data_IF_502620379827
#
_entry.id   IF_502620379827
#
_cell.length_a   1.000
_cell.length_b   1.000
_cell.length_c   1.000
_cell.angle_alpha   90.00
_cell.angle_beta   90.00
_cell.angle_gamma   90.00
#
_symmetry.space_group_name_H-M   'P 1'
#
loop_
_entity.id
_entity.type
_entity.pdbx_description
1 polymer ?
#
# COMPACT_ATOMS: atom_id res chain seq x y z
N UNK A 1 -26.83 -0.54 19.16
CA UNK A 1 -26.32 -0.75 17.56
C UNK A 1 -24.69 -0.18 17.79
N UNK A 2 -23.56 -1.14 17.71
CA UNK A 2 -22.47 -1.20 18.05
C UNK A 2 -22.28 -0.36 16.89
N UNK A 3 -21.88 1.04 16.77
CA UNK A 3 -20.98 2.34 15.61
C UNK A 3 -19.53 1.85 15.60
N UNK A 4 -19.40 1.19 14.19
CA UNK A 4 -18.15 1.03 14.12
C UNK A 4 -17.07 2.19 14.26
N UNK A 5 -16.40 2.14 15.37
CA UNK A 5 -15.78 3.36 15.74
C UNK A 5 -14.67 3.90 14.40
N UNK A 6 -14.63 4.31 13.61
CA UNK A 6 -13.45 4.54 12.39
C UNK A 6 -12.60 5.76 12.61
N UNK A 7 -12.56 6.15 13.57
CA UNK A 7 -11.50 6.75 14.22
C UNK A 7 -10.08 6.09 15.13
N UNK A 8 -9.89 5.38 14.46
CA UNK A 8 -8.79 4.50 14.75
C UNK A 8 -7.35 5.02 14.00
N UNK A 9 -6.26 4.95 15.15
CA UNK A 9 -5.16 5.16 14.63
C UNK A 9 -4.11 3.91 13.01
N UNK A 10 -5.17 3.07 14.09
CA UNK A 10 -4.90 1.53 12.72
C UNK A 10 -6.59 0.84 12.60
N UNK A 11 -6.36 0.04 11.37
CA UNK A 11 -7.58 -1.15 11.45
C UNK A 11 -7.34 -1.93 12.67
N UNK A 12 -8.74 -2.43 13.07
CA UNK A 12 -8.65 -3.62 14.17
C UNK A 12 -8.41 -4.59 13.24
N UNK A 13 -7.75 -5.67 13.65
CA UNK A 13 -7.08 -6.66 13.57
C UNK A 13 -7.37 -7.72 13.87
N UNK A 14 -7.26 -9.35 13.71
CA UNK A 14 -7.34 -10.17 14.77
C UNK A 14 -5.74 -9.83 15.45
N UNK A 15 -5.77 -10.21 17.02
CA UNK A 15 -4.80 -10.69 17.50
C UNK A 15 -4.68 -12.13 17.76
N UNK A 16 -4.24 -12.31 16.79
CA UNK A 16 -3.59 -14.09 16.68
C UNK A 16 -2.34 -13.88 17.09
N UNK A 17 -1.98 -14.74 17.75
CA UNK A 17 -0.32 -15.32 18.11
C UNK A 17 -0.30 -15.81 17.08
N UNK A 18 1.02 -15.29 16.08
CA UNK A 18 1.42 -16.07 15.15
C UNK A 18 2.94 -17.00 15.61
N UNK A 19 2.86 -18.32 15.75
CA UNK A 19 3.84 -19.16 16.16
C UNK A 19 4.54 -19.82 15.04
N UNK A 20 5.74 -19.15 14.12
CA UNK A 20 6.41 -19.53 13.48
C UNK A 20 7.79 -18.89 13.66
N UNK A 21 8.70 -20.05 13.10
CA UNK A 21 10.14 -19.01 12.71
C UNK A 21 10.79 -18.57 11.79
N UNK A 22 9.66 -18.24 10.78
CA UNK A 22 10.29 -17.84 9.59
C UNK A 22 10.75 -18.53 8.75
N UNK A 23 10.58 -19.54 8.08
CA UNK A 23 11.12 -20.55 7.30
C UNK A 23 11.81 -20.36 6.18
N UNK A 24 11.10 -18.94 5.34
CA UNK A 24 10.55 -18.97 3.97
C UNK A 24 11.04 -17.80 4.00
N UNK A 25 11.86 -17.00 3.16
CA UNK A 25 12.52 -15.79 3.02
C UNK A 25 11.40 -14.93 2.24
N UNK A 26 10.78 -15.29 0.95
CA UNK A 26 10.41 -15.42 -0.11
C UNK A 26 8.77 -16.07 0.04
N UNK A 27 7.76 -15.31 0.36
CA UNK A 27 6.32 -15.82 0.35
C UNK A 27 5.96 -15.65 -1.65
N UNK A 28 5.27 -16.73 -2.01
CA UNK A 28 4.58 -16.88 -3.46
C UNK A 28 3.19 -16.32 -2.87
N UNK A 29 1.82 -15.55 -3.44
CA UNK A 29 0.94 -15.40 -3.21
C UNK A 29 0.32 -14.93 -4.57
N UNK A 30 -1.07 -14.38 -4.41
CA UNK A 30 -1.87 -14.31 -4.66
C UNK A 30 -1.85 -12.70 -4.36
N UNK A 31 -2.03 -11.93 -5.63
CA UNK A 31 -2.87 -10.40 -4.57
C UNK A 31 -4.35 -10.09 -4.72
N UNK A 32 -4.86 -10.14 -4.43
CA UNK A 32 -6.51 -9.39 -4.60
C UNK A 32 -6.08 -7.50 -3.66
N UNK A 33 -7.24 -7.17 -4.35
CA UNK A 33 -7.47 -5.93 -3.90
C UNK A 33 -8.66 -5.62 -3.91
N UNK A 34 -9.14 -4.50 -3.10
CA UNK A 34 -10.54 -4.20 -2.90
C UNK A 34 -10.58 -2.77 -2.02
N UNK A 35 -11.83 -2.47 -1.57
CA UNK A 35 -12.32 -1.45 -0.97
C UNK A 35 -12.34 -2.27 0.47
N UNK A 36 -12.31 -1.45 1.78
CA UNK A 36 -12.26 -1.40 2.90
C UNK A 36 -13.16 -0.64 3.82
N UNK A 37 -13.61 -0.90 4.57
CA UNK A 37 -14.74 0.12 5.63
C UNK A 37 -13.66 0.98 6.21
N UNK A 38 -12.51 1.43 6.92
CA UNK A 38 -11.69 2.40 7.20
C UNK A 38 -10.87 3.06 6.04
N UNK A 39 -11.06 2.42 4.96
CA UNK A 39 -10.45 3.13 3.79
C UNK A 39 -11.45 4.12 3.88
N UNK A 40 -12.96 3.64 3.40
CA UNK A 40 -14.22 4.64 2.75
C UNK A 40 -14.21 5.71 4.03
N UNK A 41 -13.97 5.52 5.52
CA UNK A 41 -14.34 6.03 6.01
C UNK A 41 -12.89 7.03 6.19
N UNK A 42 -11.86 6.67 5.91
CA UNK A 42 -10.64 7.89 5.35
C UNK A 42 -10.72 8.90 4.59
N UNK A 43 -11.16 8.07 3.45
CA UNK A 43 -11.49 8.93 1.80
C UNK A 43 -12.73 9.80 2.83
N UNK A 44 -13.86 9.58 2.90
CA UNK A 44 -15.03 10.80 3.24
C UNK A 44 -14.54 11.84 3.85
N UNK A 45 -13.42 11.70 4.80
CA UNK A 45 -13.24 12.39 6.06
C UNK A 45 -12.07 13.32 5.14
N UNK A 46 -11.19 12.92 3.93
CA UNK A 46 -10.45 13.76 3.31
C UNK A 46 -9.08 13.40 3.89
N UNK A 47 -9.03 12.46 4.53
CA UNK A 47 -7.50 11.96 5.24
C UNK A 47 -6.73 11.55 4.00
N UNK A 48 -6.51 11.50 2.87
CA UNK A 48 -6.33 10.52 2.10
C UNK A 48 -4.70 10.97 1.81
N UNK A 49 -4.04 11.80 2.31
CA UNK A 49 -2.84 12.11 2.80
C UNK A 49 -1.95 11.57 3.91
N UNK A 50 -3.07 11.51 5.22
CA UNK A 50 -2.26 11.58 6.14
C UNK A 50 -1.92 9.41 6.90
N UNK A 51 -0.92 9.50 8.02
CA UNK A 51 -0.91 8.49 8.34
C UNK A 51 -2.26 7.41 8.81
N UNK A 52 -3.50 8.20 8.97
CA UNK A 52 -4.50 7.11 8.97
C UNK A 52 -4.77 6.48 7.84
N UNK A 53 -4.57 6.83 6.64
CA UNK A 53 -4.98 6.36 5.64
C UNK A 53 -4.53 5.52 4.81
N UNK A 54 -2.78 5.49 5.01
CA UNK A 54 -1.72 4.99 5.10
C UNK A 54 -1.94 3.75 5.75
N UNK A 55 -2.00 3.99 7.43
CA UNK A 55 -2.46 2.21 7.85
C UNK A 55 -3.32 1.60 7.52
N UNK A 56 -4.29 2.07 6.75
CA UNK A 56 -5.58 1.09 6.38
C UNK A 56 -5.28 0.77 4.83
N UNK A 57 -4.61 1.43 3.88
CA UNK A 57 -4.08 1.42 2.46
C UNK A 57 -3.12 1.29 1.93
N UNK A 58 -2.02 1.13 3.04
CA UNK A 58 -0.54 0.91 2.83
C UNK A 58 -0.44 -0.17 3.61
N UNK A 59 -1.49 -1.69 3.90
CA UNK A 59 -1.15 -2.78 4.73
C UNK A 59 -1.78 -3.81 3.63
N UNK A 60 -0.78 -5.10 3.99
CA UNK A 60 -1.28 -6.22 3.25
C UNK A 60 -1.73 -7.15 4.26
N UNK A 61 -3.13 -7.94 3.94
CA UNK A 61 -3.47 -8.47 4.84
C UNK A 61 -3.24 -9.70 4.50
N UNK A 62 -2.78 -10.53 5.30
CA UNK A 62 -2.61 -12.08 4.96
C UNK A 62 -2.90 -13.18 6.18
N UNK A 63 -3.04 -14.50 5.66
CA UNK A 63 -3.20 -15.44 6.00
C UNK A 63 -2.51 -15.84 7.48
N UNK A 64 -2.86 -15.88 8.72
CA UNK A 64 -1.43 -15.86 9.72
C UNK A 64 -0.44 -17.21 9.71
N UNK A 65 -0.73 -18.00 9.03
CA UNK A 65 0.00 -19.51 8.71
C UNK A 65 1.17 -18.50 7.39
N UNK A 66 0.74 -18.01 6.64
CA UNK A 66 1.81 -17.36 5.65
C UNK A 66 2.66 -16.35 6.52
N UNK A 67 1.83 -15.58 7.27
CA UNK A 67 2.94 -14.88 8.57
C UNK A 67 3.72 -15.42 9.20
N UNK A 68 3.20 -16.63 9.80
CA UNK A 68 4.38 -17.47 10.41
C UNK A 68 5.48 -18.25 9.44
N UNK A 69 5.11 -18.21 8.45
CA UNK A 69 6.24 -19.24 7.04
C UNK A 69 7.06 -17.67 6.75
N UNK A 70 6.76 -16.46 6.91
CA UNK A 70 7.97 -15.36 6.75
C UNK A 70 8.13 -14.68 8.20
N UNK A 71 8.16 -15.11 9.64
CA UNK A 71 8.49 -14.56 10.35
C UNK A 71 7.75 -13.30 11.05
N UNK A 72 6.91 -12.54 10.57
CA UNK A 72 6.08 -11.13 10.35
C UNK A 72 4.91 -10.97 11.59
N UNK A 73 5.12 -10.17 12.29
CA UNK A 73 3.64 -10.31 12.81
C UNK A 73 3.01 -8.82 12.56
N UNK A 74 2.06 -8.59 13.15
CA UNK A 74 0.96 -7.40 13.23
C UNK A 74 1.63 -6.35 13.26
N UNK A 75 1.51 -5.64 11.57
CA UNK A 75 2.29 -4.17 12.11
C UNK A 75 3.66 -4.05 11.77
N UNK A 76 4.41 -5.62 11.71
CA UNK A 76 5.80 -5.44 10.75
C UNK A 76 5.72 -5.14 9.02
N UNK A 77 6.95 -4.66 8.42
CA UNK A 77 7.13 -4.18 7.31
C UNK A 77 7.16 -5.31 6.58
N UNK A 78 6.86 -5.18 5.06
CA UNK A 78 6.54 -6.49 4.01
C UNK A 78 6.72 -5.75 2.64
N UNK A 79 8.16 -6.15 2.31
CA UNK A 79 8.09 -5.68 0.62
C UNK A 79 7.54 -6.16 -0.22
N UNK A 80 6.17 -6.30 -1.26
CA UNK A 80 5.51 -6.91 -1.76
C UNK A 80 5.76 -6.44 -3.22
N UNK A 81 6.38 -7.09 -4.23
CA UNK A 81 6.50 -7.64 -5.26
C UNK A 81 5.60 -8.14 -6.36
N UNK A 82 5.72 -8.08 -7.77
CA UNK A 82 4.99 -8.28 -8.78
C UNK A 82 5.71 -7.82 -9.76
N UNK A 83 5.53 -8.43 -10.95
CA UNK A 83 6.10 -8.11 -12.22
C UNK A 83 5.86 -6.80 -12.60
N UNK A 84 5.14 -5.68 -12.25
CA UNK A 84 4.56 -4.48 -12.49
C UNK A 84 5.57 -3.47 -11.87
N UNK A 85 5.92 -3.66 -10.53
CA UNK A 85 6.62 -3.09 -9.44
C UNK A 85 6.77 -4.04 -8.10
N UNK A 86 7.13 -2.80 -7.36
CA UNK A 86 7.34 -3.04 -5.74
C UNK A 86 6.51 -1.87 -4.86
N UNK A 87 6.48 -2.50 -3.55
CA UNK A 87 5.82 -1.73 -2.64
C UNK A 87 5.92 -2.23 -1.31
N UNK A 88 6.61 -1.16 -0.27
CA UNK A 88 6.63 -1.16 0.96
C UNK A 88 5.23 -1.18 1.80
N UNK A 89 4.75 -2.24 2.78
CA UNK A 89 3.51 -1.91 3.58
C UNK A 89 3.78 -2.82 4.69
N UNK A 90 2.85 -2.24 5.39
CA UNK A 90 2.74 -3.18 7.09
C UNK A 90 1.87 -4.61 6.82
N UNK A 91 2.32 -5.49 7.47
CA UNK A 91 1.41 -6.87 6.97
C UNK A 91 0.50 -6.82 8.77
N UNK A 92 -0.14 -7.71 8.20
CA UNK A 92 -1.40 -7.31 9.10
C UNK A 92 -2.33 -9.12 9.04
N UNK A 93 -2.95 -9.92 10.19
CA UNK A 93 -3.83 -10.84 10.42
C UNK A 93 -5.02 -10.34 9.21
N UNK A 94 -5.45 -10.65 8.27
CA UNK A 94 -6.61 -10.86 7.59
C UNK A 94 -7.72 -11.25 8.36
N UNK A 95 -9.10 -10.20 8.52
CA UNK A 95 -10.34 -10.77 9.11
C UNK A 95 -10.78 -11.97 8.87
N UNK A 96 -10.84 -12.39 7.05
CA UNK A 96 -11.10 -12.96 6.23
C UNK A 96 -10.63 -14.40 6.39
N UNK A 97 -9.78 -14.55 7.45
CA UNK A 97 -8.32 -15.58 7.43
C UNK A 97 -9.52 -16.98 7.90
N UNK A 98 -8.92 -18.03 7.37
CA UNK A 98 -7.89 -18.89 7.12
C UNK A 98 -7.90 -18.40 4.94
N UNK A 99 -7.11 -18.17 4.52
CA UNK A 99 -6.34 -17.66 2.96
C UNK A 99 -5.00 -18.26 2.51
N UNK A 100 -4.65 -19.09 2.88
CA UNK A 100 -2.93 -19.13 2.45
C UNK A 100 -2.67 -18.83 1.14
N UNK A 101 -1.60 -18.52 0.50
CA UNK A 101 -0.94 -18.10 -1.04
C UNK A 101 -2.20 -16.83 -1.15
N UNK A 102 -3.01 -16.31 -0.44
CA UNK A 102 -3.68 -15.39 -0.62
C UNK A 102 -3.17 -13.82 -0.13
N UNK A 103 -3.08 -12.88 -0.80
CA UNK A 103 -3.06 -11.43 0.24
C UNK A 103 -3.99 -10.49 -0.15
N UNK A 104 -4.06 -9.22 0.87
CA UNK A 104 -5.31 -8.10 0.35
C UNK A 104 -4.29 -7.18 0.48
N UNK A 105 -4.48 -6.17 -0.50
CA UNK A 105 -4.15 -4.63 -0.22
C UNK A 105 -5.39 -3.94 -0.83
N UNK A 106 -5.93 -2.90 0.07
CA UNK A 106 -6.92 -2.29 -0.40
C UNK A 106 -6.85 -1.60 -1.75
N UNK A 107 -7.51 -0.92 -2.57
CA UNK A 107 -7.00 -0.53 -3.58
C UNK A 107 -6.64 1.10 -3.16
N UNK A 108 -5.53 1.54 -3.74
CA UNK A 108 -4.67 2.83 -3.28
C UNK A 108 -3.76 2.85 -4.08
N UNK A 109 -2.98 4.09 -4.03
CA UNK A 109 -1.80 4.00 -4.59
C UNK A 109 -0.58 3.51 -3.85
N UNK A 110 -0.53 2.16 -2.91
CA UNK A 110 0.29 1.79 -2.34
C UNK A 110 0.18 0.21 -3.66
N UNK A 111 -1.21 0.02 -3.78
CA UNK A 111 -1.82 -1.21 -4.28
C UNK A 111 -1.48 -0.91 -5.71
N UNK A 112 -1.91 0.48 -6.37
CA UNK A 112 -1.52 0.86 -7.72
C UNK A 112 0.10 0.29 -8.54
N UNK A 113 1.33 0.58 -7.70
CA UNK A 113 2.38 0.46 -8.01
C UNK A 113 2.92 -1.24 -8.37
N UNK A 114 1.94 -2.10 -7.71
CA UNK A 114 2.03 -3.39 -8.20
C UNK A 114 0.78 -4.69 -8.51
N UNK A 115 -0.12 -3.53 -9.47
CA UNK A 115 -1.53 -3.78 -10.00
C UNK A 115 -0.70 -3.75 -11.56
N UNK A 116 -1.40 -4.82 -12.36
CA UNK A 116 -1.35 -4.43 -13.56
C UNK A 116 -1.98 -3.36 -14.30
N UNK A 117 -1.16 -2.66 -15.49
CA UNK A 117 -1.99 -1.80 -16.57
C UNK A 117 -2.71 -2.61 -17.51
N UNK A 118 -2.97 -3.66 -17.63
CA UNK A 118 -2.95 -4.51 -18.68
C UNK A 118 -4.75 -4.56 -18.66
N UNK A 119 -5.40 -4.31 -19.75
CA UNK A 119 -6.89 -3.98 -19.52
C UNK A 119 -7.53 -4.73 -20.63
N UNK A 120 -7.19 -5.74 -20.90
CA UNK A 120 -7.50 -6.64 -22.09
C UNK A 120 -8.39 -6.33 -23.14
N UNK A 121 -8.72 -4.78 -23.97
CA UNK A 121 -9.47 -4.48 -24.31
C UNK A 121 -10.33 -3.87 -23.89
N UNK A 122 -10.52 -4.25 -22.26
CA UNK A 122 -12.03 -3.56 -21.69
C UNK A 122 -12.05 -2.29 -21.06
N UNK A 123 -10.83 -1.88 -21.33
CA UNK A 123 -10.75 0.27 -20.67
C UNK A 123 -10.69 -0.37 -19.06
N UNK A 124 -10.82 -1.58 -18.49
CA UNK A 124 -10.67 -1.70 -17.33
C UNK A 124 -9.01 -2.70 -16.66
N UNK A 125 -8.40 -1.85 -16.07
CA UNK A 125 -6.66 -2.71 -15.75
C UNK A 125 -7.29 -4.24 -14.84
N UNK A 126 -6.10 -5.07 -14.56
CA UNK A 126 -6.29 -6.27 -13.61
C UNK A 126 -5.87 -5.75 -12.70
N UNK A 127 -6.61 -5.29 -11.74
CA UNK A 127 -6.63 -5.46 -10.20
C UNK A 127 -6.40 -6.39 -9.47
N UNK A 128 -6.76 -7.76 -9.36
CA UNK A 128 -6.76 -8.49 -8.70
C UNK A 128 -6.55 -9.66 -9.22
N UNK A 129 -6.23 -11.08 -8.64
CA UNK A 129 -5.89 -12.34 -8.93
C UNK A 129 -4.37 -11.95 -9.62
N UNK A 130 -3.39 -10.97 -9.29
CA UNK A 130 -2.12 -11.06 -9.39
C UNK A 130 -0.68 -12.11 -8.73
N UNK A 131 0.27 -12.49 -9.57
CA UNK A 131 1.05 -13.28 -8.57
C UNK A 131 1.83 -12.36 -8.34
N UNK A 132 2.20 -12.74 -7.03
CA UNK A 132 3.35 -11.78 -6.23
C UNK A 132 4.14 -12.77 -5.18
N UNK A 133 5.20 -12.09 -4.86
CA UNK A 133 5.76 -12.43 -3.90
C UNK A 133 5.81 -11.12 -2.95
N UNK A 134 6.05 -11.94 -1.45
CA UNK A 134 6.15 -11.35 -0.59
C UNK A 134 7.17 -11.76 0.69
N UNK A 135 8.32 -10.34 1.00
CA UNK A 135 9.25 -10.61 2.14
C UNK A 135 9.87 -9.75 2.78
N UNK A 136 9.94 -10.19 3.82
CA UNK A 136 10.43 -9.29 5.99
C UNK A 136 11.13 -8.12 4.84
N UNK A 137 10.99 -7.08 5.21
CA UNK A 137 11.84 -6.19 5.19
C UNK A 137 12.03 -5.08 6.52
N UNK A 138 13.06 -4.04 6.68
CA UNK A 138 13.17 -3.13 7.11
C UNK A 138 13.26 -1.78 7.00
N UNK A 139 12.45 -1.76 5.32
CA UNK A 139 11.96 -0.21 4.96
C UNK A 139 10.96 0.05 5.42
N UNK A 140 10.50 1.22 5.53
CA UNK A 140 9.38 2.19 5.78
C UNK A 140 8.59 1.95 5.11
N UNK A 141 6.85 2.21 5.31
CA UNK A 141 5.97 2.65 4.83
C UNK A 141 5.64 3.99 4.40
N UNK A 142 5.98 4.19 3.18
CA UNK A 142 6.21 5.91 2.59
C UNK A 142 4.57 6.15 2.70
N UNK A 143 4.79 7.58 3.34
CA UNK A 143 3.31 8.68 3.54
C UNK A 143 3.11 8.63 1.51
N UNK A 144 2.19 9.27 1.70
CA UNK A 144 0.86 8.72 0.30
C UNK A 144 2.08 9.98 -0.73
N UNK A 145 2.41 11.16 -0.54
CA UNK A 145 3.14 12.43 -0.88
C UNK A 145 4.74 11.76 -1.04
N UNK A 146 5.23 11.05 -0.29
CA UNK A 146 6.60 10.69 -0.39
C UNK A 146 6.43 9.29 -1.03
N UNK A 147 5.30 8.17 -1.37
CA UNK A 147 5.06 7.36 -2.46
C UNK A 147 4.91 7.95 -3.89
N UNK A 148 4.27 9.29 -3.98
CA UNK A 148 3.89 9.75 -5.43
C UNK A 148 5.05 10.48 -5.18
N UNK A 149 6.17 11.11 -5.04
CA UNK A 149 7.48 11.72 -5.28
C UNK A 149 8.37 10.46 -5.49
N UNK A 150 8.31 9.21 -4.91
CA UNK A 150 9.80 7.95 -5.08
C UNK A 150 9.05 7.25 -6.61
N UNK A 151 7.47 7.16 -6.83
CA UNK A 151 6.94 6.22 -7.71
C UNK A 151 6.52 7.20 -9.37
N UNK A 152 6.44 8.17 -9.22
CA UNK A 152 6.05 8.84 -10.11
C UNK A 152 7.00 10.44 -10.25
N UNK A 153 8.52 10.04 -9.59
CA UNK A 153 9.16 11.90 -9.95
C UNK A 153 8.25 12.70 -9.70
N UNK A 154 7.62 12.77 -8.93
CA UNK A 154 6.84 14.03 -8.46
C UNK A 154 7.58 14.52 -7.64
N UNK A 155 7.71 16.41 -7.49
CA UNK A 155 8.25 17.07 -6.74
C UNK A 155 9.49 16.96 -5.94
N UNK A 156 10.30 16.05 -7.36
CA UNK A 156 11.69 15.99 -7.20
C UNK A 156 12.72 15.90 -8.09
N UNK A 157 13.63 16.40 -8.55
CA UNK A 157 14.53 16.60 -10.12
C UNK A 157 15.66 15.54 -9.78
N UNK A 158 15.51 14.53 -8.54
CA UNK A 158 16.35 13.19 -8.83
C UNK A 158 15.52 12.29 -8.80
N UNK A 159 16.50 11.25 -9.64
CA UNK A 159 16.13 9.82 -10.59
C UNK A 159 16.29 8.63 -9.52
N UNK A 160 17.50 8.63 -9.05
CA UNK A 160 17.90 7.52 -8.04
C UNK A 160 16.80 6.80 -7.04
N UNK A 161 16.17 6.12 -6.62
CA UNK A 161 15.21 5.48 -6.21
C UNK A 161 15.80 5.36 -5.07
N UNK A 162 17.09 5.33 -4.09
CA UNK A 162 17.49 5.02 -3.02
C UNK A 162 17.40 6.22 -2.50
N UNK A 163 18.22 7.33 -3.14
CA UNK A 163 18.52 8.48 -2.61
C UNK A 163 16.67 9.10 -2.32
N UNK A 164 15.46 8.91 -3.27
CA UNK A 164 14.33 9.70 -3.37
C UNK A 164 13.73 9.00 -1.97
N UNK A 165 13.98 7.52 -2.16
CA UNK A 165 13.38 6.95 -1.14
C UNK A 165 13.33 7.54 0.66
N UNK A 166 14.94 7.81 0.91
CA UNK A 166 15.31 8.10 1.85
C UNK A 166 15.46 9.69 1.91
N UNK A 167 14.80 10.51 1.39
CA UNK A 167 14.63 12.01 1.64
C UNK A 167 13.42 12.42 2.73
N UNK A 168 13.83 13.52 3.63
CA UNK A 168 12.60 13.69 4.55
C UNK A 168 11.30 14.06 3.70
N UNK A 169 10.40 13.38 4.68
CA UNK A 169 9.16 13.17 4.19
C UNK A 169 8.02 14.80 4.29
N UNK A 170 7.80 14.54 2.93
CA UNK A 170 6.89 15.95 2.46
C UNK A 170 5.89 16.14 3.46
N UNK A 171 5.53 15.07 4.68
CA UNK A 171 4.27 15.25 5.59
C UNK A 171 3.00 14.76 4.77
N UNK A 172 2.04 15.30 5.47
CA UNK A 172 0.51 14.72 5.90
C UNK A 172 -0.42 16.11 4.68
N UNK A 173 0.18 17.25 4.26
CA UNK A 173 -0.15 17.97 3.77
C UNK A 173 -0.24 18.28 2.07
N UNK A 174 -1.10 18.66 1.51
CA UNK A 174 -1.13 18.67 0.12
C UNK A 174 0.52 19.07 -0.55
N UNK A 175 1.15 19.14 -1.54
CA UNK A 175 1.84 19.56 -1.99
C UNK A 175 1.61 20.52 -2.90
N UNK A 176 1.69 21.58 -2.60
CA UNK A 176 0.89 22.60 -3.52
C UNK A 176 1.99 23.35 -4.23
N UNK A 177 2.46 22.90 -5.46
CA UNK A 177 2.84 23.93 -6.71
C UNK A 177 2.26 25.11 -7.20
N UNK A 178 2.30 26.31 -6.87
CA UNK A 178 1.43 27.25 -7.56
C UNK A 178 1.96 27.30 -9.13
N UNK A 179 0.80 26.54 -10.19
CA UNK A 179 1.13 27.04 -11.35
C UNK A 179 0.82 28.27 -11.79
N UNK A 180 1.86 28.54 -12.17
CA UNK A 180 1.62 30.21 -12.82
C UNK A 180 0.80 30.04 -14.03
N UNK A 181 -0.19 30.97 -13.78
CA UNK A 181 -1.18 31.10 -15.18
C UNK A 181 -0.39 31.23 -16.62
N UNK A 182 0.23 31.60 -16.93
CA UNK A 182 1.27 31.55 -17.63
C UNK A 182 2.15 30.12 -17.84
N UNK A 183 2.29 29.03 -17.49
CA UNK A 183 2.56 27.59 -17.82
C UNK A 183 1.79 26.75 -18.37
N UNK A 184 0.45 27.95 -18.01
CA UNK A 184 -0.90 27.09 -18.99
C UNK A 184 -1.23 27.04 -20.41
N UNK A 185 -0.72 28.19 -20.68
CA UNK A 185 -0.77 28.69 -22.16
C UNK A 185 -0.25 27.98 -23.52
N UNK A 186 0.92 27.42 -22.79
CA UNK A 186 1.53 26.75 -24.15
C UNK A 186 1.27 25.15 -24.34
N UNK A 187 -0.02 25.09 -24.40
CA UNK A 187 -0.82 24.05 -24.94
C UNK A 187 -1.55 24.29 -26.26
N UNK A 188 -1.42 24.12 -27.46
CA UNK A 188 -1.78 24.48 -28.81
C UNK A 188 -3.10 23.76 -28.66
N UNK A 189 -4.13 24.39 -28.45
CA UNK A 189 -5.18 24.02 -28.74
C UNK A 189 -5.70 24.04 -30.28
#
# INVERSE_FOLDING_TARGET
>A
MYYANTYLEKPVVPDVKITGEGNTEVLKCMLNTGSDIYQGACKKRGSTLKQEYKNVSGTCYMDPRDMAKLGVNNWDTVLVKTDFGEVVVNCAVSRDAPHEGTVFICKGPWANTIVSHDTYCCSDPTYKGIKCTVEKTDRKVLLMADLMRWVYKKYVDEEDDDVVENMESLGELPVYHGRKWEELIDHDL
#
